data_IF_323737694271
#
_entry.id   IF_323737694271
#
_cell.length_a   1.000
_cell.length_b   1.000
_cell.length_c   1.000
_cell.angle_alpha   90.00
_cell.angle_beta   90.00
_cell.angle_gamma   90.00
#
_symmetry.space_group_name_H-M   'P 1'
#
loop_
_entity.id
_entity.type
_entity.pdbx_description
1 polymer ?
#
# COMPACT_ATOMS: atom_id res chain seq x y z
N UNK A 1 -13.90 -29.20 -6.97
CA UNK A 1 -13.09 -28.20 -6.40
C UNK A 1 -12.66 -27.03 -7.73
N UNK A 2 -13.59 -26.14 -7.80
CA UNK A 2 -12.87 -25.62 -8.95
C UNK A 2 -12.21 -24.49 -8.64
N UNK A 3 -11.45 -24.74 -9.85
CA UNK A 3 -10.30 -23.82 -10.73
C UNK A 3 -10.10 -22.14 -10.54
N UNK A 4 -10.54 -21.47 -9.28
CA UNK A 4 -10.51 -20.06 -8.97
C UNK A 4 -9.59 -19.42 -9.11
N UNK A 5 -8.18 -20.25 -9.87
CA UNK A 5 -7.04 -19.30 -10.34
C UNK A 5 -7.24 -18.65 -12.03
N UNK A 6 -8.21 -19.21 -12.94
CA UNK A 6 -8.77 -19.15 -13.84
C UNK A 6 -9.23 -18.08 -14.53
N UNK A 7 -9.76 -17.25 -13.69
CA UNK A 7 -10.38 -16.01 -13.95
C UNK A 7 -9.53 -15.03 -14.04
N UNK A 8 -9.51 -14.52 -15.55
CA UNK A 8 -8.90 -13.47 -16.33
C UNK A 8 -8.64 -12.04 -15.16
N UNK A 9 -7.96 -11.87 -14.28
CA UNK A 9 -8.15 -10.85 -13.10
C UNK A 9 -7.56 -9.60 -13.93
N UNK A 10 -6.77 -9.90 -14.96
CA UNK A 10 -6.49 -8.96 -16.39
C UNK A 10 -7.29 -8.08 -16.85
N UNK A 11 -8.23 -8.54 -17.33
CA UNK A 11 -9.53 -7.90 -17.72
C UNK A 11 -10.66 -7.31 -17.37
N UNK A 12 -10.61 -7.74 -15.72
CA UNK A 12 -11.64 -6.87 -14.89
C UNK A 12 -10.78 -5.15 -14.53
N UNK A 13 -9.29 -5.22 -14.36
CA UNK A 13 -9.08 -4.18 -13.93
C UNK A 13 -8.67 -3.01 -15.35
N UNK A 14 -8.91 -3.83 -16.13
CA UNK A 14 -8.45 -2.62 -17.73
C UNK A 14 -9.99 -2.62 -18.55
N UNK A 15 -10.80 -2.71 -17.89
CA UNK A 15 -12.08 -2.49 -18.95
C UNK A 15 -12.26 -0.70 -18.97
N UNK A 16 -11.65 -0.99 -20.56
CA UNK A 16 -11.42 0.28 -21.52
C UNK A 16 -12.56 1.02 -21.70
N UNK A 17 -13.75 -0.24 -21.20
CA UNK A 17 -15.29 0.82 -21.66
C UNK A 17 -15.73 1.34 -20.08
N UNK A 18 -15.13 1.47 -19.09
CA UNK A 18 -16.10 2.39 -17.77
C UNK A 18 -15.63 3.39 -18.14
N UNK A 19 -14.47 4.12 -18.65
CA UNK A 19 -13.72 5.28 -19.01
C UNK A 19 -14.88 6.34 -19.74
N UNK A 20 -16.16 5.90 -20.16
CA UNK A 20 -16.58 6.49 -21.12
C UNK A 20 -18.56 7.13 -20.50
N UNK A 21 -18.08 7.34 -19.05
CA UNK A 21 -19.11 7.60 -18.48
C UNK A 21 -19.15 9.53 -18.08
N UNK A 22 -20.30 9.96 -18.71
CA UNK A 22 -20.30 11.51 -18.54
C UNK A 22 -19.93 11.95 -16.89
N UNK A 23 -19.47 12.80 -16.92
CA UNK A 23 -19.19 13.64 -15.64
C UNK A 23 -20.16 14.02 -15.06
N UNK A 24 -20.83 13.88 -13.70
CA UNK A 24 -21.64 14.64 -12.97
C UNK A 24 -21.63 15.99 -12.83
N UNK A 25 -22.51 16.97 -13.41
CA UNK A 25 -22.63 18.13 -13.51
C UNK A 25 -21.99 19.06 -12.05
N UNK A 26 -21.60 18.44 -10.78
CA UNK A 26 -21.71 18.25 -9.41
C UNK A 26 -21.07 17.10 -8.73
N UNK A 27 -20.45 17.72 -8.06
CA UNK A 27 -19.88 16.47 -6.72
C UNK A 27 -19.34 17.48 -5.33
N UNK A 28 -19.65 17.19 -4.47
CA UNK A 28 -19.49 17.26 -2.85
C UNK A 28 -17.81 17.02 -3.22
N UNK A 29 -17.32 16.38 -2.94
CA UNK A 29 -15.73 16.48 -3.13
C UNK A 29 -15.15 15.90 -4.38
N UNK A 30 -14.17 15.99 -5.10
CA UNK A 30 -13.30 15.52 -6.39
C UNK A 30 -11.88 15.09 -6.24
N UNK A 31 -12.20 13.99 -6.33
CA UNK A 31 -10.41 13.48 -5.99
C UNK A 31 -9.68 13.44 -7.58
N UNK A 32 -8.82 13.82 -7.15
CA UNK A 32 -8.12 14.17 -9.22
C UNK A 32 -7.27 12.96 -9.23
N UNK A 33 -6.59 11.97 -9.72
CA UNK A 33 -6.07 10.83 -9.81
C UNK A 33 -6.27 9.44 -9.27
N UNK A 34 -6.56 8.61 -9.68
CA UNK A 34 -7.05 7.44 -9.40
C UNK A 34 -5.51 6.30 -8.93
N UNK A 35 -4.37 7.21 -9.01
CA UNK A 35 -3.04 6.37 -8.16
C UNK A 35 -3.86 5.73 -6.69
N UNK A 36 -2.69 4.99 -6.02
CA UNK A 36 -2.69 4.67 -4.96
C UNK A 36 -3.08 5.94 -4.16
N UNK A 37 -3.22 7.00 -3.87
CA UNK A 37 -3.16 7.84 -3.28
C UNK A 37 -4.45 8.31 -3.58
N UNK A 38 -5.10 8.47 -4.57
CA UNK A 38 -6.52 9.27 -4.70
C UNK A 38 -7.13 7.86 -4.34
N UNK A 39 -6.92 6.78 -4.76
CA UNK A 39 -8.18 5.69 -4.56
C UNK A 39 -7.82 5.49 -3.17
N UNK A 40 -6.85 5.30 -2.46
CA UNK A 40 -7.31 5.45 -0.90
C UNK A 40 -7.70 6.64 -0.40
N UNK A 41 -7.63 7.98 -0.42
CA UNK A 41 -8.75 9.12 -0.31
C UNK A 41 -9.97 8.71 -0.28
N UNK A 42 -10.26 8.34 -1.55
CA UNK A 42 -11.54 8.02 -2.02
C UNK A 42 -12.36 6.77 -1.29
N UNK A 43 -11.78 5.89 -0.57
CA UNK A 43 -12.33 5.15 -0.17
C UNK A 43 -12.47 5.38 1.44
N UNK A 44 -11.71 6.08 1.92
CA UNK A 44 -11.59 6.25 3.27
C UNK A 44 -12.49 7.46 3.29
N UNK A 45 -12.50 8.28 2.27
CA UNK A 45 -14.15 9.71 2.38
C UNK A 45 -15.15 8.55 2.03
N UNK A 46 -15.62 7.71 1.28
CA UNK A 46 -16.60 6.64 1.53
C UNK A 46 -16.95 5.92 3.19
N UNK A 47 -15.89 5.35 3.52
CA UNK A 47 -15.90 4.73 4.58
C UNK A 47 -16.35 6.23 5.88
N UNK A 48 -15.90 6.98 5.89
CA UNK A 48 -16.38 8.45 6.52
C UNK A 48 -17.61 8.60 6.71
N UNK A 49 -18.09 8.25 5.50
CA UNK A 49 -19.72 8.30 5.37
C UNK A 49 -20.04 9.60 4.21
N UNK A 50 -19.08 9.88 3.93
CA UNK A 50 -19.26 11.04 2.45
C UNK A 50 -19.52 10.08 1.07
N UNK A 51 -20.85 10.61 0.38
CA UNK A 51 -21.73 9.86 -0.58
C UNK A 51 -21.25 10.36 -1.54
N UNK A 52 -21.21 11.85 -2.12
CA UNK A 52 -20.73 12.41 -3.19
C UNK A 52 -19.52 12.49 -3.51
N UNK A 53 -18.45 11.88 -3.22
CA UNK A 53 -17.04 11.09 -4.01
C UNK A 53 -16.79 11.29 -5.54
N UNK A 54 -16.51 11.94 -6.32
CA UNK A 54 -15.97 11.93 -7.79
C UNK A 54 -14.62 11.28 -7.46
N UNK A 55 -14.06 10.38 -7.95
CA UNK A 55 -12.53 10.01 -8.49
C UNK A 55 -12.69 9.82 -10.08
N UNK A 56 -11.67 10.77 -10.58
CA UNK A 56 -11.28 11.29 -11.67
C UNK A 56 -10.01 10.83 -12.28
N UNK A 57 -9.94 10.06 -13.29
CA UNK A 57 -8.31 9.92 -13.97
C UNK A 57 -8.21 10.04 -15.36
N UNK A 58 -6.87 10.58 -15.56
CA UNK A 58 -7.10 10.91 -17.30
C UNK A 58 -6.71 9.67 -17.84
N UNK A 59 -6.34 8.35 -17.20
CA UNK A 59 -5.98 7.25 -18.36
C UNK A 59 -7.09 6.14 -17.65
N UNK A 60 -6.01 5.13 -17.26
CA UNK A 60 -6.42 4.20 -16.59
C UNK A 60 -5.49 4.19 -14.90
N UNK A 61 -7.06 3.56 -14.08
CA UNK A 61 -6.44 3.12 -12.69
C UNK A 61 -5.08 2.72 -12.94
N UNK A 62 -4.56 3.07 -11.41
CA UNK A 62 -3.07 3.14 -11.16
C UNK A 62 -2.26 3.41 -12.21
N UNK A 63 -2.15 3.31 -13.35
CA UNK A 63 -1.56 3.40 -14.33
C UNK A 63 -0.12 4.70 -15.11
N UNK A 64 -0.23 5.21 -13.75
CA UNK A 64 1.23 6.22 -13.09
C UNK A 64 2.65 5.60 -12.49
N UNK A 65 2.80 6.09 -11.51
CA UNK A 65 3.64 5.80 -10.55
C UNK A 65 2.73 4.45 -9.77
N UNK A 66 2.05 4.31 -9.60
CA UNK A 66 1.63 3.17 -8.62
C UNK A 66 1.76 2.26 -9.95
N UNK A 67 2.15 1.77 -10.62
CA UNK A 67 2.47 0.54 -11.36
C UNK A 67 3.42 0.17 -11.74
N UNK A 68 4.35 1.42 -11.44
CA UNK A 68 5.73 0.76 -11.24
C UNK A 68 6.37 1.15 -9.64
N UNK A 69 5.53 0.98 -8.64
CA UNK A 69 6.19 0.92 -7.35
C UNK A 69 6.33 -0.95 -7.47
N UNK A 70 7.70 -0.90 -6.86
CA UNK A 70 8.17 -2.20 -6.38
C UNK A 70 7.81 -2.96 -5.65
N UNK A 71 6.71 -2.75 -4.88
CA UNK A 71 5.87 -3.56 -3.98
C UNK A 71 5.97 -4.34 -2.48
N UNK A 72 7.20 -3.87 -1.80
CA UNK A 72 7.96 -3.28 -0.90
C UNK A 72 7.37 -2.72 -0.10
N UNK A 73 6.65 -2.70 1.26
CA UNK A 73 6.35 -2.49 2.26
C UNK A 73 7.16 -2.64 3.30
N UNK A 74 7.36 -1.75 3.88
CA UNK A 74 8.44 -1.73 4.80
C UNK A 74 7.73 -0.84 6.37
N UNK A 75 7.61 -1.61 7.79
CA UNK A 75 7.27 -0.99 8.90
C UNK A 75 8.03 0.08 9.39
N UNK A 76 9.57 -0.02 9.67
CA UNK A 76 10.16 0.81 10.28
C UNK A 76 10.68 2.03 9.32
N UNK A 77 10.47 3.25 9.77
CA UNK A 77 10.40 4.27 8.82
C UNK A 77 11.77 5.41 9.79
N UNK A 78 12.00 6.29 9.27
CA UNK A 78 12.57 7.26 9.93
C UNK A 78 12.22 7.86 11.18
N UNK A 79 10.90 8.35 11.17
CA UNK A 79 10.21 8.60 12.43
C UNK A 79 9.20 8.36 12.76
N UNK A 80 8.68 7.93 14.36
CA UNK A 80 7.27 7.06 14.90
C UNK A 80 6.18 7.82 13.77
N UNK A 81 6.10 9.34 13.47
CA UNK A 81 4.99 9.64 12.56
C UNK A 81 4.80 8.44 11.48
N UNK A 82 5.64 8.14 10.45
CA UNK A 82 5.74 7.37 9.37
C UNK A 82 5.80 6.38 10.06
N UNK A 83 6.60 5.57 11.38
CA UNK A 83 6.09 4.46 10.68
C UNK A 83 4.18 4.24 11.68
N UNK A 84 4.08 4.74 12.30
CA UNK A 84 2.48 4.53 12.56
C UNK A 84 1.74 4.24 11.28
N UNK A 85 1.74 5.61 10.14
CA UNK A 85 1.66 5.30 8.85
C UNK A 85 1.90 4.21 8.25
N UNK A 86 2.89 3.41 8.64
CA UNK A 86 3.43 2.06 7.56
C UNK A 86 2.58 0.96 8.10
N UNK A 87 2.34 1.34 9.91
CA UNK A 87 1.47 0.11 10.26
C UNK A 87 0.23 -0.16 9.50
N UNK A 88 -0.71 1.49 9.77
CA UNK A 88 -1.86 1.18 9.35
C UNK A 88 -1.94 0.70 7.55
N UNK A 89 -1.09 1.41 7.13
CA UNK A 89 -1.42 0.48 5.57
C UNK A 89 -1.08 -0.56 5.18
N UNK A 90 -0.51 -1.38 6.36
CA UNK A 90 -0.28 -3.20 6.49
C UNK A 90 -2.03 -3.62 6.81
N UNK A 91 -2.49 -2.53 7.87
CA UNK A 91 -3.57 -3.52 8.39
C UNK A 91 -4.72 -2.93 7.42
N UNK A 92 -4.64 -1.57 6.57
CA UNK A 92 -5.90 -1.61 5.68
C UNK A 92 -5.50 -2.44 4.18
N UNK A 93 -4.44 -2.91 3.93
CA UNK A 93 -4.35 -4.05 3.00
C UNK A 93 -5.09 -5.42 3.24
N UNK A 94 -4.62 -5.66 4.66
CA UNK A 94 -5.27 -6.79 5.00
C UNK A 94 -6.96 -7.14 5.27
N UNK A 95 -7.42 -5.93 5.48
CA UNK A 95 -8.89 -5.62 5.65
C UNK A 95 -9.34 -5.31 4.43
N UNK A 96 -8.60 -4.37 3.18
CA UNK A 96 -9.21 -4.62 1.68
C UNK A 96 -9.40 -6.24 1.32
N UNK A 97 -8.66 -6.62 1.64
CA UNK A 97 -8.32 -8.49 1.14
C UNK A 97 -9.47 -9.54 1.96
N UNK A 98 -10.14 -8.89 3.25
CA UNK A 98 -11.11 -9.11 4.04
C UNK A 98 -12.83 -9.37 3.18
N UNK A 99 -12.41 -7.88 3.18
CA UNK A 99 -13.65 -7.29 2.93
C UNK A 99 -13.68 -7.41 1.29
N UNK A 100 -13.09 -7.44 0.14
CA UNK A 100 -13.49 -7.59 -1.22
C UNK A 100 -13.42 -9.17 -1.43
N UNK A 101 -12.49 -9.97 -0.83
CA UNK A 101 -11.90 -10.95 -1.45
C UNK A 101 -11.12 -11.26 -2.18
N UNK A 102 -10.35 -10.39 -2.92
CA UNK A 102 -8.94 -10.04 -3.41
C UNK A 102 -7.90 -9.93 -2.81
N UNK A 103 -6.78 -11.03 -3.07
CA UNK A 103 -5.57 -11.84 -2.38
C UNK A 103 -4.95 -10.62 -3.18
N UNK A 104 -4.45 -9.34 -2.32
CA UNK A 104 -3.41 -8.33 -1.87
C UNK A 104 -2.21 -9.03 -1.92
N UNK A 105 -1.63 -10.36 -2.09
CA UNK A 105 -0.51 -10.70 -2.21
C UNK A 105 0.66 -10.10 -1.20
N UNK A 106 -0.05 -9.65 -0.23
CA UNK A 106 0.65 -9.17 1.32
C UNK A 106 1.49 -10.24 1.66
N UNK A 107 2.64 -10.41 1.82
CA UNK A 107 3.36 -11.58 2.13
C UNK A 107 4.49 -10.66 3.30
N UNK A 108 4.73 -11.51 4.33
CA UNK A 108 5.26 -10.80 5.58
C UNK A 108 6.60 -11.98 5.87
N UNK A 109 7.51 -11.90 5.63
CA UNK A 109 8.77 -12.75 5.54
C UNK A 109 9.70 -11.81 6.43
N UNK A 110 9.39 -11.02 6.64
CA UNK A 110 10.45 -10.17 7.38
C UNK A 110 11.67 -9.25 6.36
N UNK A 111 12.93 -8.77 6.68
CA UNK A 111 13.91 -8.73 6.02
C UNK A 111 15.15 -8.35 6.39
N UNK A 112 16.26 -8.67 5.76
CA UNK A 112 17.74 -8.57 6.42
C UNK A 112 18.42 -7.71 5.89
N UNK A 113 19.00 -6.94 6.31
CA UNK A 113 19.88 -5.81 6.01
C UNK A 113 21.27 -6.17 6.44
N UNK A 114 22.10 -6.21 5.82
CA UNK A 114 23.75 -6.30 5.93
C UNK A 114 24.45 -4.80 6.07
N UNK A 115 25.28 -5.23 7.07
CA UNK A 115 26.37 -4.27 6.73
C UNK A 115 27.76 -4.19 7.03
N UNK A 116 28.65 -3.92 5.87
CA UNK A 116 29.88 -4.24 5.31
C UNK A 116 30.53 -3.11 5.55
N UNK A 117 30.49 -2.06 6.55
CA UNK A 117 31.32 -0.95 7.26
C UNK A 117 31.11 -0.82 8.14
N UNK A 118 31.68 -0.04 9.38
CA UNK A 118 31.34 0.06 10.65
C UNK A 118 29.94 0.96 10.53
N UNK A 119 30.34 2.02 10.04
CA UNK A 119 29.49 3.51 9.23
C UNK A 119 27.76 2.90 8.70
N UNK A 120 27.84 1.82 8.60
CA UNK A 120 27.02 0.78 7.85
C UNK A 120 26.31 0.15 9.13
N UNK A 121 27.03 -0.55 10.14
CA UNK A 121 26.20 -1.12 11.42
C UNK A 121 26.32 0.02 12.48
N UNK A 122 26.69 1.08 12.11
CA UNK A 122 26.11 2.02 13.41
C UNK A 122 24.73 2.57 12.93
N UNK A 123 24.38 2.76 11.29
CA UNK A 123 23.14 3.05 11.25
C UNK A 123 22.27 2.19 11.72
N UNK A 124 22.72 0.51 11.06
CA UNK A 124 21.81 -0.47 11.51
C UNK A 124 21.14 -0.53 12.86
N UNK A 125 22.29 0.14 13.87
CA UNK A 125 22.21 -0.15 15.27
C UNK A 125 21.30 0.76 15.97
N UNK A 126 21.12 2.14 15.14
CA UNK A 126 20.06 3.18 15.30
C UNK A 126 18.98 2.67 14.68
N UNK A 127 18.89 2.49 13.69
CA UNK A 127 17.46 1.51 12.97
C UNK A 127 16.85 0.63 14.06
N UNK A 128 17.55 -0.27 14.40
CA UNK A 128 17.06 -1.33 15.69
C UNK A 128 16.62 -0.40 16.63
N UNK A 129 17.27 0.37 17.08
CA UNK A 129 16.92 1.23 18.11
C UNK A 129 15.23 1.97 18.49
N UNK A 130 15.15 2.60 17.02
CA UNK A 130 14.04 2.98 16.16
C UNK A 130 13.56 2.03 16.22
N UNK A 131 13.27 0.69 16.01
CA UNK A 131 12.53 0.05 15.98
C UNK A 131 12.24 -0.88 17.00
N UNK A 132 13.08 -0.87 17.53
CA UNK A 132 12.32 -1.65 19.62
C UNK A 132 11.37 -0.15 19.90
N UNK A 133 11.74 0.85 19.71
CA UNK A 133 11.01 1.91 20.22
C UNK A 133 9.70 2.30 19.63
N UNK A 134 9.20 1.76 18.64
CA UNK A 134 7.91 1.39 17.90
C UNK A 134 7.48 0.11 18.06
N UNK A 135 7.70 -0.70 19.09
CA UNK A 135 7.72 -2.08 19.25
C UNK A 135 7.39 -3.25 17.90
N UNK A 136 8.20 -2.84 16.60
CA UNK A 136 8.75 -3.69 15.79
C UNK A 136 9.67 -4.57 16.48
N UNK A 137 9.74 -5.86 16.50
CA UNK A 137 10.77 -6.95 16.67
C UNK A 137 11.94 -6.67 15.50
N UNK A 138 12.74 -6.69 16.09
CA UNK A 138 14.11 -6.29 15.26
C UNK A 138 15.03 -7.11 16.05
N UNK A 139 16.53 -7.73 15.59
CA UNK A 139 17.41 -8.26 15.99
C UNK A 139 18.68 -7.81 15.19
N UNK A 140 19.61 -7.79 16.53
CA UNK A 140 20.71 -7.84 15.56
C UNK A 140 21.76 -8.75 15.92
N UNK A 141 22.33 -9.77 14.52
CA UNK A 141 22.69 -10.66 14.62
C UNK A 141 24.28 -10.73 13.89
N UNK A 142 25.03 -11.38 14.31
CA UNK A 142 26.37 -11.74 13.81
C UNK A 142 26.05 -12.29 12.46
N UNK A 143 27.33 -12.11 11.95
CA UNK A 143 28.02 -12.99 10.76
C UNK A 143 27.93 -14.41 11.04
N UNK A 144 28.19 -15.58 12.14
CA UNK A 144 27.97 -16.55 12.04
C UNK A 144 26.36 -17.18 12.44
N UNK A 145 25.08 -16.21 12.72
CA UNK A 145 24.09 -16.51 13.10
C UNK A 145 23.42 -16.68 12.05
#
# INVERSE_FOLDING_TARGET
>A
MDNLLEKDLTATFFDDQAQSRPLPARAQTVVVGAGVVGSSIAHHLAELGHKDVLLIERASVAAGTSWHAAGLVVRTRATHAMTKLSYYGIDAYRAIEKETGINVSLQQHGSLSLARTPGRLDELRYSHMVASHNGISSELVSPEQ
#
